data_IF_855398124182
#
_entry.id   IF_855398124182
#
_cell.length_a   1.000
_cell.length_b   1.000
_cell.length_c   1.000
_cell.angle_alpha   90.00
_cell.angle_beta   90.00
_cell.angle_gamma   90.00
#
_symmetry.space_group_name_H-M   'P 1'
#
loop_
_entity.id
_entity.type
_entity.pdbx_description
1 polymer ?
#
# COMPACT_ATOMS: atom_id res chain seq x y z
N UNK A 1 -9.48 -33.83 -85.79
CA UNK A 1 -8.77 -33.69 -84.97
C UNK A 1 -9.11 -32.83 -83.79
N UNK A 2 -9.12 -32.70 -82.35
CA UNK A 2 -8.59 -33.91 -81.68
C UNK A 2 -6.95 -34.13 -81.47
N UNK A 3 -6.16 -33.40 -80.31
CA UNK A 3 -6.74 -33.59 -79.17
C UNK A 3 -6.21 -32.49 -77.69
N UNK A 4 -6.42 -31.96 -77.20
CA UNK A 4 -6.11 -32.08 -75.66
C UNK A 4 -4.40 -31.38 -75.68
N UNK A 5 -3.66 -30.54 -74.71
CA UNK A 5 -4.32 -30.18 -73.03
C UNK A 5 -3.69 -28.56 -73.19
N UNK A 6 -3.26 -27.91 -71.80
CA UNK A 6 -3.73 -28.64 -70.19
C UNK A 6 -3.93 -27.16 -69.83
N UNK A 7 -3.95 -26.96 -68.20
CA UNK A 7 -4.30 -26.45 -67.39
C UNK A 7 -3.51 -25.00 -67.12
N UNK A 8 -4.24 -23.79 -66.51
CA UNK A 8 -3.54 -22.68 -66.02
C UNK A 8 -3.09 -22.77 -64.37
N UNK A 9 -2.44 -21.83 -64.13
CA UNK A 9 -1.81 -21.42 -62.92
C UNK A 9 -2.56 -19.96 -62.66
N UNK A 10 -3.59 -19.67 -61.72
CA UNK A 10 -3.96 -18.58 -60.96
C UNK A 10 -2.58 -17.85 -60.27
N UNK A 11 -2.43 -16.68 -60.59
CA UNK A 11 -1.81 -15.82 -59.88
C UNK A 11 -2.52 -14.47 -59.26
N UNK A 12 -3.04 -14.92 -58.00
CA UNK A 12 -4.29 -14.34 -57.11
C UNK A 12 -3.74 -12.88 -56.52
N UNK A 13 -3.61 -11.83 -57.24
CA UNK A 13 -3.80 -10.14 -56.93
C UNK A 13 -4.36 -9.68 -55.62
N UNK A 14 -4.82 -10.35 -54.72
CA UNK A 14 -5.76 -9.53 -53.68
C UNK A 14 -5.20 -8.44 -53.04
N UNK A 15 -5.61 -7.01 -53.50
CA UNK A 15 -5.85 -6.23 -53.30
C UNK A 15 -6.16 -5.84 -51.82
N UNK A 16 -5.22 -5.90 -50.84
CA UNK A 16 -5.34 -5.54 -49.09
C UNK A 16 -5.96 -4.15 -48.88
N UNK A 17 -7.08 -4.40 -48.08
CA UNK A 17 -7.54 -2.95 -47.44
C UNK A 17 -6.45 -3.16 -46.07
N UNK A 18 -6.33 -1.83 -45.99
CA UNK A 18 -5.39 -1.60 -44.56
C UNK A 18 -6.64 -0.69 -43.91
N UNK A 19 -6.89 -1.48 -42.99
CA UNK A 19 -7.58 -0.86 -41.56
C UNK A 19 -6.84 -0.25 -39.95
N UNK A 20 -7.02 0.82 -40.19
CA UNK A 20 -6.60 1.95 -39.31
C UNK A 20 -6.75 0.94 -38.16
N UNK A 21 -6.41 0.31 -37.09
CA UNK A 21 -7.00 -0.56 -35.85
C UNK A 21 -6.37 0.99 -34.83
N UNK A 22 -7.60 1.74 -34.34
CA UNK A 22 -7.18 2.75 -33.45
C UNK A 22 -7.32 2.33 -32.22
N UNK A 23 -6.15 1.61 -31.58
CA UNK A 23 -6.46 1.37 -30.15
C UNK A 23 -6.39 2.13 -29.27
N UNK A 24 -7.86 1.73 -28.43
CA UNK A 24 -8.48 2.74 -27.55
C UNK A 24 -7.50 1.93 -26.34
N UNK A 25 -6.69 3.08 -25.49
CA UNK A 25 -5.78 2.74 -24.79
C UNK A 25 -6.54 3.08 -23.52
N UNK A 26 -7.30 1.87 -22.58
CA UNK A 26 -8.25 2.33 -21.30
C UNK A 26 -7.13 3.35 -20.23
N UNK A 27 -7.69 4.26 -20.21
CA UNK A 27 -6.73 5.32 -19.23
C UNK A 27 -7.13 4.52 -17.54
N UNK A 28 -6.38 4.01 -16.90
CA UNK A 28 -5.73 3.38 -15.64
C UNK A 28 -6.19 4.64 -14.99
N UNK A 29 -7.20 4.86 -14.25
CA UNK A 29 -7.60 5.92 -13.33
C UNK A 29 -6.43 5.77 -12.16
N UNK A 30 -5.39 6.55 -12.16
CA UNK A 30 -4.96 6.40 -10.66
C UNK A 30 -5.96 6.66 -9.57
N UNK A 31 -5.86 5.83 -9.01
CA UNK A 31 -6.82 5.92 -7.35
C UNK A 31 -5.79 6.92 -6.73
N UNK A 32 -5.83 8.21 -6.65
CA UNK A 32 -5.68 9.74 -5.77
C UNK A 32 -5.44 8.71 -4.56
N UNK A 33 -4.52 8.15 -3.42
CA UNK A 33 -4.61 7.84 -2.06
C UNK A 33 -4.63 8.99 -1.24
N UNK A 34 -5.18 9.25 -0.04
CA UNK A 34 -4.72 10.39 0.60
C UNK A 34 -5.02 9.78 1.94
N UNK A 35 -3.49 10.24 2.97
CA UNK A 35 -4.02 10.10 3.97
C UNK A 35 -4.06 10.62 4.99
N UNK A 36 -5.27 10.93 5.60
CA UNK A 36 -6.12 11.85 6.87
C UNK A 36 -6.10 11.42 8.17
N UNK A 37 -6.16 12.05 9.30
CA UNK A 37 -6.54 11.57 10.51
C UNK A 37 -7.73 12.44 10.23
N UNK A 38 -8.91 11.76 11.16
CA UNK A 38 -9.97 11.61 11.32
C UNK A 38 -10.60 11.17 12.35
N UNK A 39 -11.77 11.07 12.34
CA UNK A 39 -12.65 10.44 13.79
C UNK A 39 -12.90 9.28 13.38
N UNK A 40 -12.37 8.48 13.48
CA UNK A 40 -13.18 7.00 13.94
C UNK A 40 -13.77 5.95 15.07
N UNK A 41 -14.51 5.24 14.78
CA UNK A 41 -15.75 4.36 15.85
C UNK A 41 -15.11 3.07 16.14
N UNK A 42 -14.84 3.30 17.38
CA UNK A 42 -14.36 1.67 17.46
C UNK A 42 -15.74 0.95 18.11
N UNK A 43 -16.14 0.07 17.48
CA UNK A 43 -17.02 -0.85 17.91
C UNK A 43 -17.06 -1.71 19.53
N UNK A 44 -15.23 -1.97 19.47
CA UNK A 44 -15.26 -2.94 21.30
C UNK A 44 -15.65 -2.05 22.34
N UNK A 45 -15.13 -0.94 22.13
CA UNK A 45 -15.68 -0.03 23.17
C UNK A 45 -16.19 0.83 23.09
N UNK A 46 -17.20 1.00 22.46
CA UNK A 46 -17.93 2.05 21.95
C UNK A 46 -18.41 3.41 21.70
N UNK A 47 -16.78 3.89 21.05
CA UNK A 47 -16.58 4.87 21.52
C UNK A 47 -15.88 5.84 20.26
N UNK A 48 -15.12 6.90 19.85
CA UNK A 48 -14.67 7.53 18.89
C UNK A 48 -13.07 8.11 19.27
N UNK A 49 -12.12 7.72 18.54
CA UNK A 49 -11.07 7.82 18.32
C UNK A 49 -9.88 8.73 17.55
N UNK A 50 -9.23 9.61 17.28
CA UNK A 50 -8.19 9.82 15.87
C UNK A 50 -7.83 8.82 15.20
N UNK A 51 -7.97 9.03 14.35
CA UNK A 51 -7.66 7.63 13.49
C UNK A 51 -7.20 7.92 12.06
N UNK A 52 -6.16 7.08 12.11
CA UNK A 52 -5.39 7.58 10.68
C UNK A 52 -6.22 6.64 9.35
N UNK A 53 -6.68 7.22 8.16
CA UNK A 53 -7.46 6.95 7.42
C UNK A 53 -6.62 6.87 6.26
N UNK A 54 -6.63 5.63 5.19
CA UNK A 54 -6.34 6.11 3.71
C UNK A 54 -7.96 6.20 2.81
N UNK A 55 -8.11 7.11 2.03
CA UNK A 55 -9.12 7.47 1.52
C UNK A 55 -9.03 6.51 -0.33
N UNK A 56 -9.83 6.49 -0.77
CA UNK A 56 -9.90 6.81 -1.94
C UNK A 56 -10.67 7.35 -2.45
N UNK A 57 -11.13 7.12 -3.81
CA UNK A 57 -12.31 7.87 -4.53
C UNK A 57 -13.68 6.63 -3.86
N UNK A 58 -13.41 5.65 -3.86
CA UNK A 58 -14.47 4.60 -3.53
C UNK A 58 -14.21 4.10 -2.08
N UNK A 59 -13.44 4.37 -1.29
CA UNK A 59 -13.27 4.01 0.28
C UNK A 59 -12.73 5.00 1.42
N UNK A 60 -12.89 4.81 1.95
CA UNK A 60 -12.10 5.53 3.51
C UNK A 60 -12.19 3.82 4.92
N UNK A 61 -10.71 4.00 4.80
CA UNK A 61 -10.00 2.46 5.37
C UNK A 61 -9.08 3.32 6.49
N UNK A 62 -9.36 2.07 7.70
CA UNK A 62 -8.75 2.72 9.33
C UNK A 62 -7.19 1.76 9.04
N UNK A 63 -6.11 2.59 8.96
CA UNK A 63 -5.04 2.10 9.10
C UNK A 63 -4.53 2.00 10.79
N UNK A 64 -4.42 3.32 11.58
CA UNK A 64 -4.38 3.15 13.21
C UNK A 64 -5.17 3.74 13.89
N UNK A 65 -5.82 3.41 15.09
CA UNK A 65 -6.92 4.22 15.61
C UNK A 65 -5.84 4.44 17.32
N UNK A 66 -5.72 6.05 17.40
CA UNK A 66 -4.78 6.54 18.31
C UNK A 66 -5.60 5.92 19.92
N UNK A 67 -6.25 5.41 20.21
CA UNK A 67 -6.63 4.40 21.57
C UNK A 67 -5.59 4.91 22.95
N UNK A 68 -5.01 4.98 22.93
CA UNK A 68 -3.75 5.03 24.40
C UNK A 68 -2.67 6.43 24.24
N UNK A 69 -2.76 6.90 25.29
CA UNK A 69 -1.48 8.14 25.24
C UNK A 69 -0.11 7.86 24.80
N UNK A 70 0.91 8.65 24.57
CA UNK A 70 2.34 8.40 24.23
C UNK A 70 2.97 8.33 26.03
N UNK A 71 3.97 7.25 25.74
CA UNK A 71 5.04 7.30 26.77
C UNK A 71 5.83 8.41 27.31
N UNK A 72 6.60 9.27 26.75
CA UNK A 72 7.58 10.21 27.09
C UNK A 72 7.14 11.46 26.58
N UNK A 73 5.65 11.79 26.18
CA UNK A 73 5.46 13.41 25.25
C UNK A 73 4.34 13.70 25.63
N UNK A 74 4.12 15.04 25.72
CA UNK A 74 2.74 15.71 25.77
C UNK A 74 2.00 15.83 24.47
N UNK A 75 2.62 15.01 23.46
CA UNK A 75 1.92 14.91 22.00
C UNK A 75 0.13 13.42 22.01
N UNK A 76 -0.64 14.16 22.09
CA UNK A 76 -2.14 13.88 22.37
C UNK A 76 -1.77 12.52 21.55
N UNK A 77 -3.40 12.27 21.30
CA UNK A 77 -3.84 11.47 20.14
C UNK A 77 -4.16 12.17 18.68
N UNK A 78 -4.53 13.24 19.01
CA UNK A 78 -4.35 13.60 18.01
C UNK A 78 -3.52 14.06 17.07
N UNK A 79 -2.71 15.00 18.00
CA UNK A 79 -1.19 15.69 17.78
C UNK A 79 -0.80 14.22 16.68
N UNK A 80 -0.66 12.47 17.37
CA UNK A 80 0.50 11.64 16.61
C UNK A 80 -0.73 11.10 15.19
N UNK A 81 -1.93 11.38 15.83
CA UNK A 81 -2.49 11.21 14.40
C UNK A 81 -2.15 12.09 12.90
N UNK A 82 -2.29 13.48 13.36
CA UNK A 82 -1.82 14.61 12.27
C UNK A 82 -0.56 13.72 11.93
N UNK A 83 0.42 13.86 12.68
CA UNK A 83 1.35 14.05 12.06
C UNK A 83 1.95 12.34 11.54
N UNK A 84 1.53 11.45 12.02
CA UNK A 84 1.64 9.76 11.04
C UNK A 84 0.52 10.02 9.96
N UNK A 85 -0.48 10.56 9.51
CA UNK A 85 -1.09 11.05 8.67
C UNK A 85 -0.35 11.42 7.41
N UNK A 86 0.17 12.53 7.96
CA UNK A 86 1.55 13.37 7.15
C UNK A 86 2.55 12.82 6.75
N UNK A 87 3.03 11.89 7.55
CA UNK A 87 4.20 10.75 7.26
C UNK A 87 3.88 9.78 6.25
N UNK A 88 2.69 8.58 6.39
CA UNK A 88 1.49 8.29 5.08
C UNK A 88 1.79 9.17 4.22
N UNK A 89 1.06 10.44 3.85
CA UNK A 89 0.90 11.26 2.82
C UNK A 89 2.12 11.30 1.62
N UNK A 90 3.35 11.88 2.92
CA UNK A 90 4.84 11.98 1.95
C UNK A 90 5.28 10.19 1.71
N UNK A 91 4.84 9.37 2.54
CA UNK A 91 5.44 8.22 1.79
C UNK A 91 4.96 7.51 0.44
N UNK A 92 3.65 7.90 0.42
CA UNK A 92 2.76 7.21 -0.91
C UNK A 92 2.92 8.45 -1.52
N UNK A 93 2.71 9.92 -1.60
CA UNK A 93 3.80 10.82 -2.40
C UNK A 93 4.91 10.36 -3.38
N UNK A 94 5.81 10.27 -2.29
CA UNK A 94 7.34 9.49 -3.10
C UNK A 94 7.31 8.52 -3.36
N UNK A 95 6.17 7.39 -3.39
CA UNK A 95 6.15 5.90 -3.86
C UNK A 95 6.92 5.45 -3.11
N UNK A 96 8.01 5.39 -1.52
CA UNK A 96 8.45 4.66 -0.53
C UNK A 96 7.35 3.82 0.15
N UNK A 97 6.41 4.20 0.02
CA UNK A 97 5.37 3.30 0.81
C UNK A 97 5.32 1.87 -0.03
N UNK A 98 5.89 1.52 -1.00
CA UNK A 98 6.26 0.20 -1.12
C UNK A 98 6.82 -0.81 -0.82
N UNK A 99 7.22 -0.34 0.42
CA UNK A 99 7.83 -1.62 1.52
C UNK A 99 7.96 -0.22 2.96
N UNK A 100 7.76 -1.17 3.82
CA UNK A 100 7.48 -0.83 5.34
C UNK A 100 8.58 -1.93 5.34
N UNK A 101 9.45 -1.26 6.64
CA UNK A 101 10.51 -2.39 7.59
C UNK A 101 10.53 -1.64 8.98
N UNK A 102 11.22 -2.29 9.74
CA UNK A 102 11.84 -1.78 11.26
C UNK A 102 13.21 -1.19 10.76
N UNK A 103 13.45 -0.17 11.54
CA UNK A 103 14.52 0.10 11.42
C UNK A 103 14.92 0.94 13.08
N UNK A 104 16.17 1.50 13.43
CA UNK A 104 16.70 2.78 14.31
C UNK A 104 17.09 3.73 13.30
N UNK A 105 16.06 4.63 14.29
CA UNK A 105 16.80 6.12 13.82
C UNK A 105 17.43 7.12 15.20
N UNK A 106 18.60 7.58 15.63
CA UNK A 106 19.61 8.20 16.19
C UNK A 106 19.18 6.88 17.87
N UNK A 107 19.29 5.56 17.57
CA UNK A 107 19.23 4.37 18.96
C UNK A 107 18.13 4.55 18.77
N UNK A 108 17.02 5.57 18.70
CA UNK A 108 15.32 4.78 18.95
C UNK A 108 14.53 3.92 17.98
N UNK A 109 14.12 2.93 18.44
CA UNK A 109 13.74 2.15 17.39
C UNK A 109 12.15 2.69 16.80
N UNK A 110 12.13 2.86 15.22
CA UNK A 110 11.33 3.37 14.13
C UNK A 110 10.56 2.28 13.20
N UNK A 111 9.54 2.10 12.72
CA UNK A 111 8.93 1.66 11.63
C UNK A 111 8.98 2.88 10.66
N UNK A 112 9.44 2.39 9.08
CA UNK A 112 9.83 3.55 8.14
C UNK A 112 9.01 2.77 6.96
N UNK A 113 9.22 3.74 6.14
CA UNK A 113 8.98 2.67 4.38
C UNK A 113 10.43 2.82 4.07
N UNK A 114 10.12 1.67 2.65
CA UNK A 114 11.66 2.08 1.57
C UNK A 114 11.02 1.63 0.43
N UNK A 115 12.37 2.87 -0.56
CA UNK A 115 11.77 2.06 -2.20
C UNK A 115 12.08 0.74 -2.53
N UNK A 116 12.75 0.62 -1.87
CA UNK A 116 13.04 -1.00 -2.18
C UNK A 116 13.30 -2.26 -1.03
N UNK A 117 13.67 -3.01 -1.13
CA UNK A 117 14.00 -4.38 0.10
C UNK A 117 15.50 -4.44 -0.01
N UNK A 118 15.51 -3.83 1.28
CA UNK A 118 16.89 -3.82 1.63
C UNK A 118 17.50 -2.23 1.72
N UNK A 119 16.71 -1.15 1.31
CA UNK A 119 16.63 -0.54 0.94
C UNK A 119 16.77 0.64 2.24
N UNK A 120 17.87 1.83 2.33
CA UNK A 120 17.61 2.77 3.50
C UNK A 120 16.17 2.91 3.74
N UNK A 121 16.07 3.83 5.20
CA UNK A 121 14.96 4.08 5.90
C UNK A 121 14.60 5.66 5.08
N UNK A 122 13.01 5.50 4.25
CA UNK A 122 12.90 6.66 3.71
C UNK A 122 12.19 7.72 4.61
N UNK A 123 11.19 7.16 4.80
CA UNK A 123 9.93 8.02 5.65
C UNK A 123 9.74 7.23 7.23
N UNK A 124 10.14 8.18 7.98
CA UNK A 124 9.75 7.50 9.69
C UNK A 124 8.28 7.51 9.59
N UNK A 125 7.44 6.67 9.58
CA UNK A 125 5.91 6.37 10.05
C UNK A 125 5.78 6.37 11.32
N UNK A 126 6.33 5.59 11.98
CA UNK A 126 6.19 5.23 13.63
C UNK A 126 7.41 5.44 14.26
N UNK A 127 7.24 6.03 15.33
CA UNK A 127 8.69 5.94 16.53
C UNK A 127 8.00 5.02 17.64
N UNK A 128 8.88 4.18 17.70
CA UNK A 128 8.41 3.30 18.85
C UNK A 128 8.56 3.82 20.40
N UNK A 129 8.13 2.94 21.41
CA UNK A 129 8.53 3.09 22.97
C UNK A 129 9.71 1.44 22.53
N UNK A 130 10.90 2.06 23.39
CA UNK A 130 11.98 1.36 23.88
C UNK A 130 11.55 -0.25 24.33
N UNK A 131 10.65 -0.29 24.93
CA UNK A 131 10.09 -1.73 25.13
C UNK A 131 9.04 -2.14 24.14
N UNK A 132 8.78 -1.75 22.72
CA UNK A 132 7.78 -2.46 21.83
C UNK A 132 8.72 -3.07 21.38
N UNK A 133 8.44 -4.46 20.63
CA UNK A 133 8.56 -4.86 19.76
C UNK A 133 8.69 -4.64 18.20
N UNK A 134 9.79 -4.22 17.55
CA UNK A 134 9.70 -3.48 16.17
C UNK A 134 9.29 -4.87 15.09
N UNK A 135 9.78 -6.00 15.30
CA UNK A 135 8.58 -6.88 14.58
C UNK A 135 7.36 -7.33 14.22
N UNK A 136 6.76 -7.42 15.80
CA UNK A 136 5.17 -7.24 16.05
C UNK A 136 4.54 -5.77 15.53
N UNK A 137 5.37 -4.69 16.04
CA UNK A 137 4.16 -3.34 15.70
C UNK A 137 4.74 -3.46 13.86
N UNK A 138 5.58 -3.91 13.51
CA UNK A 138 5.85 -3.79 11.76
C UNK A 138 4.45 -5.23 11.44
N UNK A 139 4.54 -5.97 11.77
CA UNK A 139 3.34 -6.95 11.49
C UNK A 139 2.36 -6.72 11.56
N UNK A 140 2.07 -5.55 12.97
CA UNK A 140 0.68 -5.58 12.85
C UNK A 140 -0.29 -4.26 12.06
N UNK A 141 1.17 -3.56 11.70
CA UNK A 141 0.92 -2.52 10.52
C UNK A 141 0.65 -2.58 8.63
N UNK A 142 1.72 -4.09 9.09
CA UNK A 142 1.50 -4.64 7.52
C UNK A 142 0.11 -5.50 7.20
N UNK A 143 -0.21 -6.01 8.31
CA UNK A 143 -1.51 -6.67 8.43
C UNK A 143 -2.66 -5.67 8.05
N UNK A 144 -2.92 -4.29 8.80
CA UNK A 144 -3.45 -3.51 8.67
C UNK A 144 -3.74 -3.45 7.02
N UNK A 145 -2.20 -2.83 6.36
CA UNK A 145 -1.64 -2.06 5.41
C UNK A 145 -1.68 -3.59 4.21
N UNK A 146 -2.63 -4.59 4.10
CA UNK A 146 -3.16 -5.30 3.52
C UNK A 146 -4.40 -6.36 3.95
N UNK A 147 -5.27 -5.54 4.73
CA UNK A 147 -6.36 -5.63 4.74
C UNK A 147 -6.65 -7.68 4.92
N UNK A 148 -5.28 -8.35 5.79
CA UNK A 148 -5.64 -9.68 5.84
C UNK A 148 -4.37 -9.31 6.70
N UNK A 149 -4.67 -10.10 8.01
CA UNK A 149 -3.93 -10.26 9.27
C UNK A 149 -4.19 -11.99 9.16
N UNK A 150 -3.66 -12.84 8.81
CA UNK A 150 -4.10 -14.41 8.30
C UNK A 150 -2.98 -15.72 8.24
N UNK A 151 -1.54 -15.22 8.56
CA UNK A 151 -0.25 -16.01 8.33
C UNK A 151 0.75 -15.69 9.28
N UNK A 152 1.47 -16.85 9.75
CA UNK A 152 1.81 -16.95 11.14
C UNK A 152 3.49 -16.12 11.27
N UNK A 153 3.62 -16.36 13.03
CA UNK A 153 4.98 -15.82 12.91
C UNK A 153 6.19 -16.95 13.15
N UNK A 154 7.04 -16.58 12.21
CA UNK A 154 8.37 -17.00 12.53
C UNK A 154 9.32 -16.62 13.18
N UNK A 155 10.08 -17.10 14.55
CA UNK A 155 11.03 -16.57 15.72
C UNK A 155 12.31 -16.71 15.12
N UNK A 156 13.08 -15.64 15.18
CA UNK A 156 14.86 -15.87 15.45
C UNK A 156 15.28 -14.74 16.00
N UNK A 157 16.20 -14.61 17.40
CA UNK A 157 16.42 -13.43 18.03
C UNK A 157 17.44 -12.71 17.12
N UNK A 158 17.53 -11.61 17.74
CA UNK A 158 18.17 -10.45 17.39
C UNK A 158 17.53 -9.65 16.75
N UNK A 159 17.87 -8.43 16.73
CA UNK A 159 16.92 -7.04 15.81
C UNK A 159 17.26 -7.22 14.45
N UNK A 160 16.87 -8.56 13.52
CA UNK A 160 16.88 -8.37 12.27
C UNK A 160 15.73 -7.58 11.07
N UNK A 161 16.32 -6.92 10.20
CA UNK A 161 15.66 -5.88 9.59
C UNK A 161 14.67 -6.72 8.82
N UNK A 162 13.40 -6.61 9.09
CA UNK A 162 12.41 -7.32 7.97
C UNK A 162 11.64 -6.38 6.78
N UNK A 163 11.05 -6.67 5.59
CA UNK A 163 10.84 -5.57 4.86
C UNK A 163 9.35 -6.33 4.28
N UNK A 164 8.26 -5.74 4.60
CA UNK A 164 7.32 -6.10 3.73
C UNK A 164 6.56 -4.79 2.74
N UNK A 165 6.26 -5.51 1.55
CA UNK A 165 6.13 -4.87 -0.03
C UNK A 165 4.11 -4.91 0.85
N UNK A 166 4.27 -3.46 0.29
CA UNK A 166 2.58 -2.91 0.81
C UNK A 166 1.92 -3.10 -1.00
N UNK A 167 0.67 -3.57 -1.23
CA UNK A 167 -0.07 -3.21 -2.39
C UNK A 167 -1.20 -2.06 -2.12
N UNK A 168 -1.19 -1.27 -2.34
CA UNK A 168 -2.21 -0.51 -1.45
C UNK A 168 -3.47 -0.40 -2.44
N UNK A 169 -3.58 -0.76 -3.71
CA UNK A 169 -4.46 -0.85 -4.04
C UNK A 169 -5.34 -2.12 -3.74
N UNK A 170 -4.80 -3.52 -3.34
CA UNK A 170 -5.08 -5.03 -2.98
C UNK A 170 -5.60 -3.76 -1.28
N UNK A 171 -5.21 -3.73 -0.92
CA UNK A 171 -5.31 -2.99 0.65
C UNK A 171 -6.49 -2.60 0.17
N UNK A 172 -6.75 -1.47 -0.04
CA UNK A 172 -8.22 -0.38 -0.60
C UNK A 172 -9.30 -1.61 -0.81
N UNK A 173 -8.85 -2.37 -1.78
CA UNK A 173 -10.16 -3.39 -2.54
C UNK A 173 -10.59 -4.25 -1.21
N UNK A 174 -9.59 -5.18 -0.71
CA UNK A 174 -9.93 -5.89 0.18
C UNK A 174 -10.60 -5.60 1.80
N UNK A 175 -9.96 -4.32 2.08
CA UNK A 175 -10.08 -3.96 3.35
C UNK A 175 -11.85 -3.29 3.67
N UNK A 176 -12.46 -3.72 4.98
CA UNK A 176 -13.79 -2.97 5.01
C UNK A 176 -13.83 -1.34 5.04
N UNK A 177 -14.75 -0.64 4.43
CA UNK A 177 -14.74 0.80 4.35
C UNK A 177 -15.37 1.16 5.71
N UNK A 178 -15.10 2.13 6.42
CA UNK A 178 -15.36 2.94 7.77
C UNK A 178 -16.74 3.59 6.94
N UNK A 179 -17.81 3.69 7.99
CA UNK A 179 -18.78 4.83 7.30
C UNK A 179 -18.65 6.19 8.69
#
# INVERSE_FOLDING_TARGET
MKITSISPLLAGCTLGAIALSLSIIPAQASEDVQFICASGYDRQTNKRFPTTFALSSQKKVAVIRWKYPWFHHDLSSLERCQQVSARFQSAYNNSSLAFITNSKNNGQKVICTSYRRGGACSVVLLTLRPSDDAIEVLSILKDALRGRGTQPLMHSSGEVQVYYQIDLKKFLEMAPSES
#
